data_IF_300273406502
#
_entry.id   IF_300273406502
#
_cell.length_a   1.000
_cell.length_b   1.000
_cell.length_c   1.000
_cell.angle_alpha   90.00
_cell.angle_beta   90.00
_cell.angle_gamma   90.00
#
_symmetry.space_group_name_H-M   'P 1'
#
loop_
_entity.id
_entity.type
_entity.pdbx_description
1 polymer ?
#
# COMPACT_ATOMS: atom_id res chain seq x y z
N UNK A 1 -8.65 -3.88 -20.89
CA UNK A 1 -7.64 -3.42 -20.50
C UNK A 1 -5.82 -4.20 -20.47
N UNK A 2 -5.20 -4.73 -21.17
CA UNK A 2 -4.48 -5.45 -21.33
C UNK A 2 -2.92 -5.18 -20.71
N UNK A 3 -3.35 -3.63 -20.48
CA UNK A 3 -1.68 -2.72 -20.06
C UNK A 3 -1.04 -3.24 -19.26
N UNK A 4 -0.97 -4.69 -18.03
CA UNK A 4 -0.16 -4.62 -17.49
C UNK A 4 0.03 -3.52 -16.50
N UNK A 5 -0.17 -2.58 -15.83
CA UNK A 5 -0.10 -1.37 -15.22
C UNK A 5 -1.39 -1.27 -14.29
N UNK A 6 -1.61 -2.66 -13.92
CA UNK A 6 -2.92 -2.72 -12.52
C UNK A 6 -2.50 -3.77 -11.89
N UNK A 7 -2.97 -3.76 -10.73
CA UNK A 7 -3.19 -4.58 -9.96
C UNK A 7 -4.76 -4.63 -8.54
N UNK A 8 -5.07 -5.51 -8.36
CA UNK A 8 -6.12 -5.55 -7.60
C UNK A 8 -5.95 -5.44 -5.73
N UNK A 9 -6.12 -4.78 -5.16
CA UNK A 9 -6.03 -4.47 -3.67
C UNK A 9 -7.43 -5.69 -3.20
N UNK A 10 -6.60 -6.43 -2.15
CA UNK A 10 -7.80 -7.51 -1.33
C UNK A 10 -7.58 -6.96 0.00
N UNK A 11 -8.70 -7.78 0.59
CA UNK A 11 -8.66 -8.07 2.05
C UNK A 11 -8.36 -10.04 2.28
N UNK A 12 -7.35 -9.87 2.77
CA UNK A 12 -6.88 -11.18 2.77
C UNK A 12 -6.95 -11.51 4.63
N UNK A 13 -7.74 -12.72 4.62
CA UNK A 13 -7.69 -13.05 6.27
C UNK A 13 -7.30 -15.12 6.25
N UNK A 14 -6.92 -15.24 7.68
CA UNK A 14 -6.71 -16.69 7.80
C UNK A 14 -8.16 -17.81 7.26
N UNK A 15 -7.95 -19.03 6.84
CA UNK A 15 -9.00 -20.05 6.76
C UNK A 15 -9.20 -20.77 8.10
N UNK A 16 -10.00 -20.41 8.93
CA UNK A 16 -10.31 -20.86 9.72
C UNK A 16 -11.70 -21.16 10.13
N UNK A 17 -12.04 -22.45 10.37
CA UNK A 17 -13.50 -23.20 10.85
C UNK A 17 -13.65 -22.61 11.99
N UNK A 18 -13.21 -21.85 12.98
CA UNK A 18 -13.74 -21.78 14.09
C UNK A 18 -13.97 -20.25 14.18
N UNK A 19 -13.04 -19.30 13.95
CA UNK A 19 -12.89 -17.77 13.94
C UNK A 19 -13.46 -17.10 12.40
N UNK A 20 -14.18 -17.69 11.14
CA UNK A 20 -14.49 -16.79 10.25
C UNK A 20 -15.43 -15.89 10.27
N UNK A 21 -15.04 -15.04 9.78
CA UNK A 21 -15.77 -13.65 9.68
C UNK A 21 -15.57 -13.25 8.37
N UNK A 22 -16.53 -12.45 8.00
CA UNK A 22 -16.79 -11.92 6.65
C UNK A 22 -16.71 -10.19 6.52
N UNK A 23 -16.58 -9.76 5.50
CA UNK A 23 -15.95 -7.60 5.06
C UNK A 23 -17.40 -7.40 5.96
N UNK A 24 -18.08 -7.58 6.39
CA UNK A 24 -19.37 -6.97 6.91
C UNK A 24 -18.91 -7.11 9.42
N UNK A 25 -18.08 -8.19 9.29
CA UNK A 25 -17.77 -8.35 10.84
C UNK A 25 -16.34 -8.00 10.91
N UNK A 26 -15.34 -6.95 10.55
CA UNK A 26 -14.24 -6.53 10.47
C UNK A 26 -14.11 -5.46 11.81
N UNK A 27 -15.47 -5.17 12.27
CA UNK A 27 -15.37 -4.44 13.64
C UNK A 27 -14.48 -5.01 14.46
N UNK A 28 -13.65 -4.48 15.32
CA UNK A 28 -13.49 -5.56 16.46
C UNK A 28 -12.22 -5.80 16.29
N UNK A 29 -12.11 -6.56 15.07
CA UNK A 29 -10.89 -7.03 14.61
C UNK A 29 -9.37 -6.70 14.57
N UNK A 30 -8.26 -7.26 14.41
CA UNK A 30 -7.05 -6.97 14.25
C UNK A 30 -6.61 -6.64 13.30
N UNK A 31 -5.98 -5.49 12.61
CA UNK A 31 -5.81 -5.24 11.22
C UNK A 31 -4.15 -4.92 10.73
N UNK A 32 -4.18 -5.48 9.45
CA UNK A 32 -2.74 -5.46 9.13
C UNK A 32 -2.70 -4.61 8.04
N UNK A 33 -2.21 -3.35 7.74
CA UNK A 33 -1.71 -1.85 7.18
C UNK A 33 -0.64 -2.04 6.00
N UNK A 34 -0.15 -1.92 4.97
CA UNK A 34 1.05 -1.61 4.26
C UNK A 34 1.69 -0.29 4.66
N UNK A 35 0.86 0.33 5.35
CA UNK A 35 1.38 2.02 5.66
C UNK A 35 0.26 3.15 6.07
N UNK A 36 0.45 4.16 6.51
CA UNK A 36 -0.39 4.95 5.96
C UNK A 36 -0.65 5.99 5.30
N UNK A 37 -1.77 6.24 4.61
CA UNK A 37 -1.80 6.65 3.09
C UNK A 37 -1.62 6.05 2.07
N UNK A 38 -1.32 5.00 1.89
CA UNK A 38 -0.80 4.16 1.08
C UNK A 38 -1.83 3.48 0.32
N UNK A 39 -1.96 3.35 -1.07
CA UNK A 39 -3.10 2.87 -1.57
C UNK A 39 -3.69 1.76 -1.16
N UNK A 40 -3.34 0.30 -1.37
CA UNK A 40 -4.24 -1.28 -1.16
C UNK A 40 -4.46 -1.18 0.27
N UNK A 41 -3.21 -0.76 1.04
CA UNK A 41 -3.14 -1.27 2.85
C UNK A 41 -3.84 0.29 3.38
N UNK A 42 -4.41 1.18 2.34
CA UNK A 42 -5.13 2.71 3.88
C UNK A 42 -6.18 2.85 2.72
N UNK A 43 -6.07 3.75 1.99
CA UNK A 43 -7.06 4.49 1.17
C UNK A 43 -8.40 3.35 0.45
N UNK A 44 -7.97 2.90 -0.18
CA UNK A 44 -9.07 1.53 -0.47
C UNK A 44 -9.71 1.05 0.37
N UNK A 45 -9.08 -0.15 1.03
CA UNK A 45 -10.15 -0.58 2.77
C UNK A 45 -10.85 0.55 3.13
N UNK A 46 -10.05 1.57 3.84
CA UNK A 46 -10.43 2.74 4.94
C UNK A 46 -11.37 3.00 3.93
N UNK A 47 -11.35 3.86 2.49
CA UNK A 47 -12.60 4.29 1.78
C UNK A 47 -13.56 3.97 1.13
N UNK A 48 -13.38 2.14 1.21
CA UNK A 48 -14.84 1.07 1.05
C UNK A 48 -15.23 1.23 1.99
N UNK A 49 -15.01 0.98 3.61
CA UNK A 49 -15.48 1.20 4.61
C UNK A 49 -16.18 2.04 4.78
N UNK A 50 -15.75 3.89 4.67
CA UNK A 50 -16.09 4.70 5.20
C UNK A 50 -17.91 4.55 4.07
N UNK A 51 -17.19 4.43 2.92
CA UNK A 51 -18.53 3.93 1.43
C UNK A 51 -19.58 3.64 1.94
N UNK A 52 -19.55 2.26 2.75
CA UNK A 52 -20.47 1.33 3.07
C UNK A 52 -21.03 1.96 4.63
N UNK A 53 -20.48 2.67 5.14
CA UNK A 53 -20.71 3.25 6.52
C UNK A 53 -20.38 2.62 7.72
N UNK A 54 -19.79 1.57 7.40
CA UNK A 54 -19.45 0.69 8.39
C UNK A 54 -18.70 1.99 9.26
N UNK A 55 -17.29 2.48 8.70
CA UNK A 55 -16.58 3.29 9.41
C UNK A 55 -17.14 5.04 9.06
N UNK A 56 -17.64 5.82 10.52
CA UNK A 56 -18.32 7.00 10.89
C UNK A 56 -17.20 7.80 11.28
N UNK A 57 -16.47 8.81 10.25
CA UNK A 57 -15.69 9.79 11.08
C UNK A 57 -16.48 11.06 10.98
N UNK A 58 -15.51 12.03 12.58
CA UNK A 58 -16.37 13.11 12.41
C UNK A 58 -14.75 14.38 12.56
N UNK A 59 -15.19 15.91 11.71
CA UNK A 59 -14.29 16.33 12.05
C UNK A 59 -12.77 16.05 11.11
N UNK A 60 -13.34 15.24 10.10
CA UNK A 60 -11.47 14.89 9.78
C UNK A 60 -10.67 13.99 10.07
N UNK A 61 -10.92 13.29 10.97
CA UNK A 61 -9.91 12.69 11.63
C UNK A 61 -10.38 10.94 11.52
N UNK A 62 -9.90 10.76 10.16
CA UNK A 62 -9.81 8.91 10.20
C UNK A 62 -9.08 8.18 10.56
N UNK A 63 -8.04 8.49 10.54
CA UNK A 63 -6.80 7.59 11.97
C UNK A 63 -7.83 7.44 13.19
N UNK A 64 -8.38 8.46 13.95
CA UNK A 64 -9.34 7.91 15.07
C UNK A 64 -10.36 7.28 14.72
N UNK A 65 -10.87 7.33 13.59
CA UNK A 65 -12.13 6.65 13.58
C UNK A 65 -11.82 5.39 13.17
N UNK A 66 -10.51 5.29 12.50
CA UNK A 66 -10.14 3.45 12.22
C UNK A 66 -9.20 3.11 13.41
N UNK A 67 -8.71 3.55 14.23
CA UNK A 67 -8.20 3.64 15.99
C UNK A 67 -9.64 2.80 16.67
N UNK A 68 -10.49 3.46 16.01
CA UNK A 68 -12.36 3.07 17.24
C UNK A 68 -13.38 2.01 16.54
N UNK A 69 -12.78 1.58 15.54
CA UNK A 69 -13.25 0.68 14.26
C UNK A 69 -12.50 -1.00 14.90
N UNK A 70 -11.22 -1.18 14.66
CA UNK A 70 -10.72 -1.84 14.70
C UNK A 70 -10.03 -2.00 16.33
N UNK A 71 -9.83 -3.41 16.83
CA UNK A 71 -9.31 -3.35 18.23
C UNK A 71 -8.06 -2.74 18.27
N UNK A 72 -6.83 -3.69 17.25
CA UNK A 72 -5.54 -2.89 17.71
C UNK A 72 -5.26 -2.92 15.91
N UNK A 73 -4.32 -2.44 15.48
CA UNK A 73 -3.39 -2.06 13.95
C UNK A 73 -1.83 -1.87 14.42
N UNK A 74 -1.46 -2.63 12.99
CA UNK A 74 -0.32 -2.12 12.45
C UNK A 74 -0.24 -1.30 11.42
N UNK A 75 -0.33 -0.25 11.32
CA UNK A 75 -0.34 1.05 10.48
C UNK A 75 1.15 1.76 10.51
N UNK A 76 2.19 1.62 10.03
CA UNK A 76 3.32 2.19 9.45
C UNK A 76 2.82 3.60 9.13
N UNK A 77 3.55 4.65 9.90
CA UNK A 77 3.76 5.91 9.64
C UNK A 77 2.45 6.76 10.52
N UNK A 78 1.83 5.88 11.38
CA UNK A 78 0.56 6.37 12.73
C UNK A 78 1.48 6.84 13.41
N UNK A 79 2.87 7.02 13.76
CA UNK A 79 3.09 7.22 15.33
C UNK A 79 3.34 8.78 14.94
N UNK A 80 3.26 9.59 14.39
CA UNK A 80 3.09 10.75 14.23
C UNK A 80 1.90 11.60 15.19
N UNK A 81 1.88 12.58 16.29
CA UNK A 81 1.07 13.40 16.74
C UNK A 81 -0.15 13.54 16.19
N UNK A 82 -1.25 13.14 16.94
CA UNK A 82 -2.15 13.37 16.46
C UNK A 82 -3.20 11.96 16.01
N UNK A 83 -2.52 10.59 16.16
CA UNK A 83 -2.96 9.23 15.84
C UNK A 83 -3.47 8.67 17.24
N UNK A 84 -3.91 7.73 17.26
CA UNK A 84 -4.41 6.80 18.07
C UNK A 84 -3.31 5.83 18.67
N UNK A 85 -2.56 5.57 19.64
CA UNK A 85 -1.44 4.32 19.89
C UNK A 85 -2.22 3.21 19.70
N UNK A 86 -2.97 2.71 19.42
CA UNK A 86 -4.07 1.59 18.96
C UNK A 86 -3.72 1.40 17.35
N UNK A 87 -3.25 2.31 16.51
CA UNK A 87 -2.78 2.42 14.93
C UNK A 87 -1.23 1.54 14.97
N UNK A 88 -1.01 1.15 16.22
CA UNK A 88 0.85 0.94 15.81
C UNK A 88 1.08 -0.01 16.87
N UNK A 89 -0.21 -0.60 17.50
CA UNK A 89 -0.38 -1.48 18.57
C UNK A 89 0.55 -2.95 17.86
N UNK A 90 -0.01 -3.74 17.19
CA UNK A 90 0.85 -4.55 16.53
C UNK A 90 1.80 -4.62 15.89
N UNK A 91 2.66 -3.18 15.22
CA UNK A 91 3.55 -2.95 15.11
C UNK A 91 4.37 -3.63 15.87
N UNK A 92 5.92 -3.90 15.05
CA UNK A 92 6.70 -4.37 16.21
C UNK A 92 8.32 -3.99 15.89
N UNK A 93 8.61 -2.93 15.23
CA UNK A 93 9.67 -2.36 14.68
C UNK A 93 11.27 -3.17 13.89
N UNK A 94 12.13 -3.35 14.37
CA UNK A 94 13.04 -3.95 13.99
C UNK A 94 13.54 -5.01 14.59
N UNK A 95 14.48 -6.31 14.40
CA UNK A 95 14.80 -6.96 15.45
C UNK A 95 15.03 -6.86 16.73
N UNK A 96 15.53 -5.17 16.74
CA UNK A 96 15.77 -5.06 18.31
C UNK A 96 14.52 -4.31 19.28
N UNK A 97 13.30 -4.06 18.59
CA UNK A 97 11.85 -3.61 18.73
C UNK A 97 12.19 -2.23 18.28
N UNK A 98 13.13 -1.60 17.87
CA UNK A 98 13.23 0.41 17.25
C UNK A 98 12.32 0.27 16.16
N UNK A 99 12.03 1.69 15.75
CA UNK A 99 11.58 1.84 14.37
C UNK A 99 9.92 1.16 14.75
N UNK A 100 9.71 0.76 15.78
CA UNK A 100 8.21 0.08 16.24
C UNK A 100 7.29 1.50 15.23
N UNK A 101 6.58 0.84 14.30
CA UNK A 101 5.66 1.78 13.36
C UNK A 101 6.29 2.47 12.70
N UNK A 102 7.38 3.06 12.44
CA UNK A 102 8.58 3.58 11.43
C UNK A 102 7.54 3.51 9.98
N UNK A 103 7.47 4.81 9.23
CA UNK A 103 7.10 4.51 7.34
C UNK A 103 8.02 4.21 7.15
N UNK A 104 9.16 3.01 7.46
CA UNK A 104 10.53 2.63 6.60
C UNK A 104 9.92 0.91 6.33
N UNK A 105 11.54 0.11 5.56
CA UNK A 105 11.10 -0.89 6.13
C UNK A 105 12.03 -1.11 7.71
N UNK A 106 12.57 -0.52 8.09
CA UNK A 106 13.00 -1.08 9.22
C UNK A 106 11.71 -1.70 10.19
N UNK A 107 10.53 -1.30 10.05
CA UNK A 107 9.43 -1.79 10.65
C UNK A 107 8.87 -3.07 10.07
N UNK A 108 9.37 -4.68 10.61
CA UNK A 108 9.36 -5.41 9.69
C UNK A 108 7.48 -5.63 9.40
N UNK A 109 6.47 -5.17 9.99
CA UNK A 109 5.23 -5.18 9.66
C UNK A 109 5.07 -4.06 8.16
N UNK A 110 5.98 -3.37 7.85
CA UNK A 110 5.81 -2.31 7.20
C UNK A 110 5.33 -3.32 5.13
N UNK A 111 4.63 -2.37 4.77
CA UNK A 111 4.52 -2.82 3.14
C UNK A 111 3.85 -3.88 2.71
N UNK A 112 3.63 -4.45 1.88
CA UNK A 112 3.39 -5.91 1.23
C UNK A 112 3.68 -7.01 1.94
N UNK A 113 4.87 -7.36 2.23
CA UNK A 113 4.75 -8.63 2.60
C UNK A 113 4.89 -8.70 3.93
N UNK A 114 5.18 -7.36 4.75
CA UNK A 114 5.20 -6.82 5.88
C UNK A 114 3.82 -6.94 6.66
N UNK A 115 2.80 -6.37 5.72
CA UNK A 115 1.40 -6.49 5.93
C UNK A 115 0.91 -7.86 6.16
N UNK A 116 1.06 -8.84 5.60
CA UNK A 116 1.06 -10.35 5.27
C UNK A 116 1.83 -11.21 6.13
N UNK A 117 2.76 -10.44 6.95
CA UNK A 117 3.19 -11.48 8.30
C UNK A 117 2.88 -10.92 9.27
N UNK A 118 2.51 -9.78 9.44
CA UNK A 118 1.65 -9.33 10.52
C UNK A 118 -0.07 -10.05 10.31
N UNK A 119 -0.58 -10.72 9.63
CA UNK A 119 -1.73 -11.42 9.50
C UNK A 119 -1.05 -12.86 9.69
N UNK A 120 -0.13 -13.57 9.23
CA UNK A 120 0.27 -14.40 9.91
C UNK A 120 0.47 -14.88 10.89
N UNK A 121 1.19 -13.83 12.03
CA UNK A 121 1.82 -14.15 13.10
C UNK A 121 1.09 -13.20 13.92
N UNK A 122 -0.13 -12.47 14.33
CA UNK A 122 -0.95 -11.41 14.99
C UNK A 122 -2.30 -10.90 14.88
N UNK A 123 -2.39 -10.93 12.85
CA UNK A 123 -3.59 -9.88 12.80
C UNK A 123 -4.77 -10.72 12.51
N UNK A 124 -5.83 -10.38 12.30
CA UNK A 124 -7.08 -11.17 12.05
C UNK A 124 -7.19 -11.23 10.22
N UNK A 125 -6.64 -9.73 9.90
CA UNK A 125 -6.77 -9.01 8.85
C UNK A 125 -5.96 -8.42 7.68
N UNK A 126 -5.38 -8.68 6.55
CA UNK A 126 -4.74 -8.13 6.31
C UNK A 126 -5.27 -7.45 4.74
N UNK A 127 -4.60 -5.68 4.39
CA UNK A 127 -4.98 -5.38 3.24
C UNK A 127 -3.80 -5.14 2.53
N UNK A 128 -3.98 -6.02 1.30
CA UNK A 128 -2.69 -6.12 0.51
C UNK A 128 -3.20 -6.25 -0.81
N UNK A 129 -1.72 -6.03 -2.12
CA UNK A 129 -2.47 -6.53 -3.34
C UNK A 129 -2.45 -8.04 -3.31
N UNK A 130 -3.06 -8.71 -4.74
CA UNK A 130 -3.70 -10.01 -4.73
C UNK A 130 -2.75 -10.92 -5.10
N UNK A 131 -1.34 -10.57 -5.01
CA UNK A 131 0.10 -11.09 -5.50
C UNK A 131 0.81 -11.56 -4.47
N UNK A 132 0.74 -11.04 -3.29
CA UNK A 132 1.31 -10.74 -1.65
C UNK A 132 1.42 -12.05 -1.26
N UNK A 133 0.04 -12.96 -1.15
CA UNK A 133 0.32 -14.10 -0.19
C UNK A 133 1.33 -14.97 -1.38
N UNK A 134 0.59 -15.83 -2.68
CA UNK A 134 1.85 -16.34 -3.36
C UNK A 134 2.83 -15.78 -3.43
N UNK A 135 3.69 -14.70 -3.20
CA UNK A 135 4.42 -13.92 -2.99
C UNK A 135 5.67 -14.53 -1.96
N UNK A 136 4.63 -14.54 -0.71
CA UNK A 136 4.96 -14.92 0.61
C UNK A 136 4.69 -16.74 1.11
N UNK A 137 4.15 -17.24 0.52
CA UNK A 137 3.84 -18.89 0.11
C UNK A 137 4.45 -19.82 -0.44
N UNK A 138 4.90 -20.93 -0.32
CA UNK A 138 4.65 -21.74 -0.89
C UNK A 138 5.84 -22.42 -1.41
N UNK A 139 7.04 -21.33 -0.72
CA UNK A 139 8.20 -21.53 -0.66
C UNK A 139 8.80 -20.75 -1.53
N UNK A 140 7.87 -19.58 -1.89
CA UNK A 140 8.57 -18.27 -2.45
C UNK A 140 9.30 -17.44 -1.83
N UNK A 141 9.01 -17.15 -0.93
CA UNK A 141 9.50 -16.34 0.56
C UNK A 141 10.22 -17.44 1.56
N UNK A 142 11.77 -17.05 1.55
CA UNK A 142 12.74 -18.21 2.11
C UNK A 142 12.83 -17.60 3.37
N UNK A 143 12.65 -16.36 3.90
CA UNK A 143 12.40 -16.42 5.15
C UNK A 143 11.84 -16.80 6.24
N UNK A 144 12.67 -17.00 7.45
CA UNK A 144 12.39 -18.04 8.79
C UNK A 144 10.30 -17.57 8.79
N UNK A 145 9.86 -16.34 8.52
CA UNK A 145 8.20 -16.37 9.23
C UNK A 145 8.09 -17.09 7.60
N UNK A 146 8.21 -17.09 7.08
CA UNK A 146 7.30 -17.32 5.12
C UNK A 146 7.60 -18.92 5.49
N UNK A 147 8.54 -19.54 5.56
CA UNK A 147 9.27 -20.78 4.89
C UNK A 147 7.93 -21.96 4.65
N UNK A 148 7.01 -21.53 5.90
CA UNK A 148 5.85 -22.97 6.28
C UNK A 148 4.60 -22.43 5.41
N UNK A 149 4.51 -21.05 5.11
CA UNK A 149 3.07 -20.65 5.17
C UNK A 149 2.93 -21.38 3.39
N UNK A 150 0.90 -21.83 3.44
CA UNK A 150 0.62 -22.20 2.14
C UNK A 150 -0.39 -21.54 1.74
N UNK A 151 -0.26 -21.19 0.50
CA UNK A 151 -1.78 -20.06 0.32
C UNK A 151 -2.96 -20.10 0.67
N UNK A 152 -3.08 -22.24 0.69
CA UNK A 152 -4.57 -22.59 0.77
C UNK A 152 -5.14 -22.47 2.14
N UNK A 153 -4.08 -22.09 3.28
CA UNK A 153 -4.40 -20.86 4.25
C UNK A 153 -4.87 -19.93 4.81
N UNK A 154 -4.82 -19.37 3.84
CA UNK A 154 -5.65 -17.90 3.51
C UNK A 154 -6.84 -17.87 2.48
N UNK A 155 -7.33 -17.02 3.13
CA UNK A 155 -8.71 -16.38 1.80
C UNK A 155 -9.02 -15.27 1.80
N UNK A 156 -10.03 -14.73 1.06
CA UNK A 156 -10.08 -13.31 0.71
C UNK A 156 -10.88 -13.12 1.20
N UNK A 157 -11.48 -11.79 1.35
CA UNK A 157 -13.04 -11.27 1.70
C UNK A 157 -13.14 -10.70 1.01
N UNK A 158 -14.87 -10.74 -0.20
CA UNK A 158 -15.18 -10.46 -1.04
C UNK A 158 -16.52 -9.36 -0.60
N UNK A 159 -16.78 -7.98 -1.25
CA UNK A 159 -17.32 -7.09 -1.04
C UNK A 159 -18.68 -7.25 -1.30
N UNK A 160 -19.48 -8.58 -1.34
CA UNK A 160 -20.58 -9.17 -1.27
C UNK A 160 -21.11 -10.24 0.16
N UNK A 161 -20.00 -9.95 1.07
CA UNK A 161 -20.15 -10.88 2.39
C UNK A 161 -19.61 -12.10 1.91
N UNK A 162 -19.13 -12.90 0.85
CA UNK A 162 -18.73 -14.10 0.75
C UNK A 162 -17.12 -14.08 0.95
N UNK A 163 -16.36 -15.17 0.51
CA UNK A 163 -15.06 -15.71 1.23
C UNK A 163 -14.56 -16.40 -0.30
N UNK A 164 -13.51 -15.77 -1.03
CA UNK A 164 -13.02 -16.78 -1.92
C UNK A 164 -11.77 -17.18 -1.47
N UNK A 165 -11.33 -18.20 -2.12
CA UNK A 165 -9.75 -18.85 -2.30
C UNK A 165 -9.15 -17.54 -3.01
N UNK A 166 -7.86 -17.80 -2.46
CA UNK A 166 -7.23 -16.44 -2.80
C UNK A 166 -6.56 -16.10 -4.36
N UNK A 167 -6.84 -17.59 -5.10
CA UNK A 167 -6.81 -17.61 -6.85
C UNK A 167 -7.94 -16.64 -7.40
N UNK A 168 -8.86 -16.94 -6.57
CA UNK A 168 -10.02 -16.09 -6.90
C UNK A 168 -9.97 -14.52 -6.92
N UNK A 169 -9.11 -13.80 -6.72
CA UNK A 169 -8.67 -12.44 -6.52
C UNK A 169 -9.51 -11.15 -7.71
N UNK A 170 -9.81 -11.59 -9.08
CA UNK A 170 -10.24 -11.22 -10.21
C UNK A 170 -11.69 -10.54 -9.93
N UNK A 171 -12.12 -11.52 -9.60
CA UNK A 171 -13.80 -11.65 -9.15
C UNK A 171 -13.78 -11.18 -7.50
N UNK A 172 -12.97 -11.54 -6.55
CA UNK A 172 -12.83 -11.23 -5.69
C UNK A 172 -11.84 -9.98 -4.98
N UNK A 173 -11.90 -8.82 -4.85
CA UNK A 173 -11.56 -7.84 -4.42
C UNK A 173 -12.11 -6.38 -3.97
N UNK A 174 -11.47 -5.47 -3.73
CA UNK A 174 -12.12 -4.41 -2.81
C UNK A 174 -11.95 -3.31 -4.09
N UNK A 175 -10.69 -3.31 -5.02
CA UNK A 175 -10.63 -2.45 -6.07
C UNK A 175 -9.43 -3.35 -7.21
N UNK A 176 -9.66 -2.50 -8.31
CA UNK A 176 -8.46 -2.12 -9.73
C UNK A 176 -8.07 -1.20 -9.30
N UNK A 177 -6.43 -1.05 -9.34
CA UNK A 177 -5.63 0.26 -8.78
C UNK A 177 -4.88 0.10 -9.71
N UNK A 178 -4.52 1.22 -10.34
CA UNK A 178 -3.34 1.30 -11.31
C UNK A 178 -1.98 1.58 -10.83
N UNK A 179 -1.27 0.44 -11.40
CA UNK A 179 0.14 0.32 -10.71
C UNK A 179 1.52 1.34 -9.99
N UNK A 180 2.15 0.97 -9.68
CA UNK A 180 2.81 1.84 -9.11
C UNK A 180 4.02 2.79 -10.10
N UNK A 181 4.14 3.82 -9.84
CA UNK A 181 5.20 4.55 -11.02
C UNK A 181 6.41 4.93 -10.54
N UNK A 182 7.40 5.63 -11.36
CA UNK A 182 8.16 6.24 -11.08
C UNK A 182 7.88 7.98 -11.14
N UNK A 183 8.34 8.69 -10.36
CA UNK A 183 7.80 10.57 -10.21
C UNK A 183 8.98 10.97 -10.55
N UNK A 184 8.93 12.01 -11.64
CA UNK A 184 9.99 12.27 -11.42
C UNK A 184 9.57 14.43 -11.61
N UNK A 185 10.53 15.30 -11.12
CA UNK A 185 10.84 16.34 -11.54
C UNK A 185 9.56 16.52 -13.07
N UNK A 186 9.20 17.74 -12.73
CA UNK A 186 8.63 18.13 -14.60
C UNK A 186 9.54 18.87 -15.05
N UNK A 187 10.98 19.22 -14.85
CA UNK A 187 12.00 19.57 -15.44
C UNK A 187 13.06 18.03 -15.82
N UNK A 188 12.70 17.08 -15.31
CA UNK A 188 13.12 15.51 -15.56
C UNK A 188 12.59 14.77 -17.28
N UNK A 189 13.77 14.66 -17.46
CA UNK A 189 13.37 13.64 -19.11
C UNK A 189 12.43 12.26 -18.59
N UNK A 190 11.39 12.30 -18.81
CA UNK A 190 10.53 11.23 -18.73
C UNK A 190 11.28 10.27 -20.13
N UNK A 191 11.58 10.00 -20.99
CA UNK A 191 11.82 9.58 -21.89
C UNK A 191 13.69 8.78 -21.36
N UNK A 192 14.10 10.16 -21.01
CA UNK A 192 15.55 9.39 -20.60
C UNK A 192 15.78 8.40 -19.47
N UNK A 193 14.96 8.74 -18.42
CA UNK A 193 14.57 8.02 -17.48
C UNK A 193 13.87 6.82 -18.09
N UNK A 194 13.20 6.59 -18.59
CA UNK A 194 12.49 5.39 -19.00
C UNK A 194 13.23 4.36 -19.91
N UNK A 195 14.19 5.49 -20.39
CA UNK A 195 15.27 4.76 -21.58
C UNK A 195 16.14 4.17 -20.51
N UNK A 196 16.63 4.87 -19.66
CA UNK A 196 17.71 4.10 -18.48
C UNK A 196 17.05 2.80 -18.66
N UNK A 197 15.91 2.94 -17.68
CA UNK A 197 15.00 1.63 -17.07
C UNK A 197 14.90 0.51 -17.68
N UNK A 198 14.24 1.01 -18.84
CA UNK A 198 14.70 -0.07 -19.99
C UNK A 198 15.41 -1.12 -20.60
N UNK A 199 16.17 0.02 -20.84
CA UNK A 199 17.95 -0.76 -21.33
C UNK A 199 18.24 -1.57 -19.37
N UNK A 200 17.83 -1.09 -18.44
CA UNK A 200 18.51 -2.05 -17.53
C UNK A 200 17.90 -3.54 -17.39
N UNK A 201 16.29 -3.13 -17.08
CA UNK A 201 15.77 -4.57 -17.44
C UNK A 201 15.80 -5.22 -18.39
N UNK A 202 16.67 -4.74 -19.62
CA UNK A 202 16.82 -5.71 -20.39
C UNK A 202 18.14 -6.71 -20.30
N UNK A 203 19.18 -6.12 -19.33
CA UNK A 203 19.74 -7.28 -18.36
C UNK A 203 19.69 -7.45 -17.35
N UNK A 204 19.15 -7.05 -16.75
CA UNK A 204 19.00 -7.40 -14.86
C UNK A 204 17.19 -7.56 -14.56
N UNK A 205 16.30 -7.31 -15.48
CA UNK A 205 15.09 -7.85 -15.00
C UNK A 205 14.60 -9.28 -14.96
N UNK A 206 15.11 -10.03 -15.54
CA UNK A 206 14.77 -11.52 -15.52
C UNK A 206 15.54 -12.08 -13.90
N UNK A 207 14.97 -12.89 -13.38
CA UNK A 207 15.71 -13.44 -12.01
C UNK A 207 16.86 -14.05 -12.19
N UNK A 208 16.72 -15.03 -13.35
CA UNK A 208 17.29 -15.79 -13.45
C UNK A 208 18.45 -15.11 -14.91
N UNK A 209 18.92 -13.87 -14.64
CA UNK A 209 19.55 -13.23 -15.60
C UNK A 209 21.37 -13.74 -14.96
N UNK A 210 22.22 -13.72 -15.42
CA UNK A 210 23.56 -14.23 -15.75
C UNK A 210 24.14 -12.69 -15.30
N UNK A 211 23.66 -11.89 -15.19
CA UNK A 211 24.44 -10.63 -15.08
C UNK A 211 24.78 -9.71 -13.90
N UNK A 212 24.57 -10.60 -12.38
CA UNK A 212 24.94 -10.10 -11.41
C UNK A 212 24.22 -9.56 -10.54
N UNK A 213 23.10 -8.85 -11.00
CA UNK A 213 22.30 -7.70 -10.47
C UNK A 213 20.47 -8.46 -11.13
N UNK A 214 19.61 -8.33 -9.83
CA UNK A 214 18.46 -8.76 -9.98
C UNK A 214 17.61 -6.79 -9.91
N UNK A 215 16.67 -6.44 -10.51
CA UNK A 215 15.99 -5.19 -10.77
C UNK A 215 14.86 -5.49 -9.88
N UNK A 216 14.24 -6.38 -9.94
CA UNK A 216 12.83 -6.61 -9.23
C UNK A 216 13.08 -7.92 -8.30
N UNK A 217 14.17 -8.31 -7.19
CA UNK A 217 14.20 -8.98 -6.55
C UNK A 217 15.24 -8.64 -5.41
N UNK A 218 14.40 -8.69 -4.24
CA UNK A 218 15.28 -8.04 -3.30
C UNK A 218 15.13 -9.26 -2.05
N UNK A 219 15.40 -10.46 -2.37
CA UNK A 219 15.75 -10.97 -1.83
C UNK A 219 17.14 -11.10 -0.77
N UNK A 220 18.04 -10.76 -1.73
CA UNK A 220 19.63 -11.15 -1.33
C UNK A 220 19.39 -9.70 -0.21
N UNK A 221 18.94 -9.04 0.15
CA UNK A 221 19.25 -7.77 1.11
C UNK A 221 18.20 -7.64 2.47
N UNK A 222 17.90 -9.06 2.89
CA UNK A 222 16.98 -8.84 4.19
C UNK A 222 15.96 -8.16 4.36
N UNK A 223 15.19 -7.69 3.37
CA UNK A 223 13.95 -6.72 3.39
C UNK A 223 13.31 -7.33 1.97
N UNK A 224 12.24 -6.66 1.67
CA UNK A 224 11.11 -7.06 0.34
C UNK A 224 10.75 -5.69 0.15
N UNK A 225 10.55 -5.75 -1.71
CA UNK A 225 10.33 -4.35 -2.61
C UNK A 225 11.49 -3.52 -2.60
N UNK A 226 12.49 -4.00 -2.12
CA UNK A 226 13.36 -2.62 -2.40
C UNK A 226 13.68 -1.88 -3.50
N UNK A 227 13.40 -0.87 -3.78
CA UNK A 227 13.76 0.30 -5.16
C UNK A 227 11.82 -0.20 -5.76
N UNK A 228 11.81 -1.60 -6.06
CA UNK A 228 10.47 -2.16 -6.97
C UNK A 228 10.23 -2.96 -6.19
N UNK A 229 8.80 -3.01 -6.42
CA UNK A 229 8.35 -4.37 -6.22
C UNK A 229 8.85 -5.43 -6.40
N UNK A 230 9.00 -6.60 -5.68
CA UNK A 230 9.45 -7.99 -6.08
C UNK A 230 8.57 -8.60 -7.08
N UNK A 231 7.33 -8.33 -7.19
CA UNK A 231 6.60 -8.90 -8.28
C UNK A 231 6.05 -7.87 -9.52
N UNK A 232 7.43 -6.95 -9.75
CA UNK A 232 7.37 -6.10 -10.84
C UNK A 232 7.83 -7.13 -12.54
N UNK A 233 7.34 -7.31 -13.22
CA UNK A 233 7.73 -8.06 -14.35
C UNK A 233 8.21 -7.42 -15.34
N UNK A 234 7.91 -6.47 -15.08
CA UNK A 234 8.46 -5.16 -17.00
C UNK A 234 8.41 -4.02 -15.97
N UNK A 235 8.60 -2.90 -16.64
CA UNK A 235 8.68 -1.48 -16.83
C UNK A 235 8.43 -1.21 -17.91
N UNK A 236 7.38 -0.51 -17.83
CA UNK A 236 6.40 -0.32 -19.17
C UNK A 236 6.75 1.60 -18.95
N UNK A 237 6.32 2.35 -20.24
CA UNK A 237 5.76 3.72 -20.63
C UNK A 237 4.80 3.90 -20.21
N UNK A 238 4.64 5.30 -19.43
CA UNK A 238 3.38 6.01 -19.00
C UNK A 238 2.33 6.29 -20.37
N UNK A 239 2.79 6.63 -21.52
CA UNK A 239 2.10 6.68 -22.49
C UNK A 239 1.64 8.06 -22.65
N UNK A 240 0.32 8.04 -23.08
CA UNK A 240 -0.35 9.54 -22.82
C UNK A 240 -0.55 9.74 -21.17
N UNK A 241 -0.36 9.06 -20.48
CA UNK A 241 -0.95 8.97 -18.85
C UNK A 241 0.40 9.73 -17.97
N UNK A 242 0.85 11.18 -18.64
CA UNK A 242 1.90 11.96 -18.26
C UNK A 242 1.69 12.63 -16.63
N UNK A 243 0.24 12.84 -16.39
CA UNK A 243 0.15 13.41 -14.61
C UNK A 243 -0.18 12.36 -14.14
N UNK A 244 -0.17 12.51 -12.70
CA UNK A 244 -0.77 11.77 -11.85
C UNK A 244 -2.45 11.51 -11.90
N UNK A 245 -2.59 12.71 -12.36
CA UNK A 245 -4.70 12.46 -12.53
C UNK A 245 -4.76 11.55 -13.68
N UNK A 246 -4.11 11.64 -14.79
CA UNK A 246 -4.33 10.74 -15.63
C UNK A 246 -3.95 9.21 -15.17
N UNK A 247 -2.88 8.91 -14.48
CA UNK A 247 -1.83 7.91 -14.20
C UNK A 247 -2.74 7.27 -13.00
N UNK A 248 -2.95 7.88 -12.60
CA UNK A 248 -4.72 7.75 -11.20
C UNK A 248 -6.00 7.13 -11.65
N UNK A 249 -5.89 8.03 -12.52
CA UNK A 249 -7.59 8.42 -12.59
C UNK A 249 -8.26 8.66 -11.56
N UNK A 250 -9.71 9.09 -12.64
CA UNK A 250 -10.53 10.12 -11.81
C UNK A 250 -11.26 9.41 -10.50
N UNK A 251 -11.64 8.36 -10.76
CA UNK A 251 -12.49 7.46 -9.93
C UNK A 251 -11.26 7.14 -8.59
N UNK A 252 -9.90 6.51 -8.72
CA UNK A 252 -9.26 6.59 -7.41
C UNK A 252 -9.27 8.34 -6.61
N UNK A 253 -8.81 9.34 -7.36
CA UNK A 253 -8.59 10.49 -7.17
C UNK A 253 -9.82 11.33 -6.45
N UNK A 254 -11.11 10.98 -6.83
CA UNK A 254 -12.24 11.07 -6.05
C UNK A 254 -12.40 10.34 -4.86
N UNK A 255 -12.06 9.28 -4.82
CA UNK A 255 -12.08 8.07 -3.42
C UNK A 255 -11.11 8.74 -2.56
N UNK A 256 -9.84 8.79 -2.81
CA UNK A 256 -8.89 9.53 -1.91
C UNK A 256 -9.74 11.11 -1.02
N UNK A 257 -9.86 11.80 -2.21
CA UNK A 257 -10.83 12.87 -1.75
C UNK A 257 -11.95 12.77 -0.64
N UNK A 258 -12.46 11.83 -0.54
CA UNK A 258 -13.56 11.76 -0.04
C UNK A 258 -12.86 11.35 1.90
N UNK A 259 -11.59 10.28 1.50
CA UNK A 259 -10.98 10.14 2.95
C UNK A 259 -10.30 11.02 2.79
N UNK A 260 -9.01 12.10 2.22
CA UNK A 260 -8.85 13.37 3.08
C UNK A 260 -9.67 14.29 2.67
N UNK A 261 -10.22 14.58 4.30
CA UNK A 261 -10.62 15.93 4.55
C UNK A 261 -10.01 16.96 3.77
N UNK A 262 -10.43 17.83 2.70
CA UNK A 262 -9.70 19.26 2.49
C UNK A 262 -10.03 20.24 3.83
N UNK A 263 -9.15 19.86 4.67
CA UNK A 263 -8.86 20.75 6.20
C UNK A 263 -7.44 20.23 6.16
N UNK A 264 -6.35 20.21 5.54
CA UNK A 264 -4.94 20.75 6.33
C UNK A 264 -5.25 21.63 5.31
N UNK A 265 -5.48 23.06 5.97
CA UNK A 265 -5.15 24.55 6.41
C UNK A 265 -3.32 24.26 6.60
N UNK A 266 -2.62 24.49 5.83
CA UNK A 266 -1.23 25.02 5.98
C UNK A 266 -1.66 25.73 6.78
N UNK A 267 -0.52 25.61 8.02
CA UNK A 267 -0.89 26.30 9.03
C UNK A 267 -0.34 27.60 8.03
N UNK A 268 -1.21 28.60 8.07
CA UNK A 268 -0.85 30.26 7.82
C UNK A 268 -0.10 30.69 9.55
N UNK A 269 1.21 30.77 9.49
CA UNK A 269 1.68 31.20 10.16
C UNK A 269 1.48 32.66 10.36
N UNK A 270 0.72 33.52 11.13
CA UNK A 270 0.74 34.58 10.80
C UNK A 270 2.02 35.26 11.63
N UNK A 271 2.99 35.63 10.83
CA UNK A 271 3.94 36.64 10.81
C UNK A 271 4.91 37.20 9.32
N UNK A 272 5.01 38.27 9.84
CA UNK A 272 5.64 38.92 8.14
C UNK A 272 4.52 39.16 7.32
N UNK A 273 3.90 40.67 7.23
CA UNK A 273 3.65 41.91 6.43
C UNK A 273 5.21 41.91 5.81
N UNK A 274 5.48 41.00 4.73
CA UNK A 274 6.89 41.69 3.89
C UNK A 274 6.78 41.07 2.96
N UNK A 275 5.89 40.23 1.76
CA UNK A 275 6.23 39.53 0.49
C UNK A 275 4.68 39.97 -0.10
N UNK A 276 4.12 40.74 -0.29
CA UNK A 276 3.14 41.43 -1.06
C UNK A 276 3.91 41.99 -2.46
N UNK A 277 5.08 42.00 -2.82
CA UNK A 277 5.86 42.06 -3.98
C UNK A 277 6.39 41.37 -5.31
N UNK A 278 6.67 40.30 -5.13
CA UNK A 278 7.22 39.45 -5.44
C UNK A 278 6.23 38.07 -6.63
N UNK A 279 5.21 38.62 -6.47
CA UNK A 279 3.84 37.78 -7.28
C UNK A 279 3.77 38.48 -8.49
N UNK A 280 4.18 39.33 -9.40
CA UNK A 280 4.41 39.61 -10.67
C UNK A 280 4.48 38.86 -11.39
N UNK A 281 6.04 38.00 -11.95
CA UNK A 281 6.62 37.76 -12.66
C UNK A 281 6.67 36.01 -12.72
N UNK A 282 5.70 35.07 -12.26
CA UNK A 282 5.65 33.79 -12.79
C UNK A 282 4.75 33.83 -14.35
N UNK A 283 5.75 33.81 -15.72
CA UNK A 283 4.42 33.60 -16.80
C UNK A 283 4.81 32.37 -17.45
N UNK A 284 3.71 31.52 -17.21
CA UNK A 284 3.04 30.11 -17.63
C UNK A 284 4.11 30.31 -19.39
N UNK A 285 4.69 29.09 -18.94
CA UNK A 285 4.96 29.16 -21.02
C UNK A 285 4.72 27.55 -20.64
N UNK A 286 4.10 26.88 -22.34
CA UNK A 286 3.86 25.28 -22.37
C UNK A 286 5.10 24.50 -22.33
#
# INVERSE_FOLDING_TARGET
DHDGASYYAVAVVKKSSHNSFTINQLKGKRSCHTGLARTAGWNIPIGTLIEKGDIKFKKCNVGKAVSEFFSASCVPGADQPGYPSSLCELCIGDDTGKSKCAFSAEERYSGYSGAFRCLAEVGDVAFVKHTTVFANTDGTNQEPWAVNLKSNDYQLLCMNGARAEVGQWNECNLARVPSHAVMVHPSTSITAVFGLLDKGQDFFGHDDNPNGFKMFNSSDYGGSDLLFKDSTERIISVGEKITYEDWLGKNYLEAIKRIECSGAMIPSTRSSLCLLILMLHIKFFL
#
